data_IF_283989513475
#
_entry.id   IF_283989513475
#
_cell.length_a   1.000
_cell.length_b   1.000
_cell.length_c   1.000
_cell.angle_alpha   90.00
_cell.angle_beta   90.00
_cell.angle_gamma   90.00
#
_symmetry.space_group_name_H-M   'P 1'
#
loop_
_entity.id
_entity.type
_entity.pdbx_description
1 polymer ?
#
# COMPACT_ATOMS: atom_id res chain seq x y z
N UNK A 1 12.96 -36.22 -21.45
CA UNK A 1 11.87 -35.70 -21.68
C UNK A 1 11.16 -35.98 -20.32
N UNK A 2 11.42 -37.33 -19.85
CA UNK A 2 10.33 -37.71 -18.41
C UNK A 2 10.77 -36.69 -17.34
N UNK A 3 12.48 -36.89 -17.36
CA UNK A 3 12.77 -35.74 -16.09
C UNK A 3 12.59 -34.80 -16.06
N UNK A 4 12.60 -33.95 -17.38
CA UNK A 4 11.82 -32.61 -17.30
C UNK A 4 10.75 -32.54 -16.86
N UNK A 5 9.49 -33.18 -17.33
CA UNK A 5 8.17 -32.94 -16.89
C UNK A 5 8.20 -33.67 -15.59
N UNK A 6 9.16 -34.46 -14.72
CA UNK A 6 8.83 -34.62 -13.34
C UNK A 6 9.65 -33.28 -12.65
N UNK A 7 10.51 -32.77 -12.92
CA UNK A 7 11.19 -31.48 -12.19
C UNK A 7 9.94 -30.64 -12.38
N UNK A 8 9.56 -30.66 -13.62
CA UNK A 8 8.79 -28.96 -13.84
C UNK A 8 7.23 -29.40 -12.44
N UNK A 9 6.73 -30.60 -12.89
CA UNK A 9 5.72 -31.10 -12.10
C UNK A 9 6.30 -30.89 -10.61
N UNK A 10 7.27 -31.19 -9.96
CA UNK A 10 7.69 -30.60 -8.34
C UNK A 10 7.54 -29.30 -8.36
N UNK A 11 7.99 -29.05 -9.06
CA UNK A 11 8.32 -27.22 -9.17
C UNK A 11 6.76 -26.56 -8.74
N UNK A 12 6.33 -26.99 -9.52
CA UNK A 12 4.62 -26.26 -9.39
C UNK A 12 3.65 -26.70 -8.10
N UNK A 13 4.20 -28.10 -7.65
CA UNK A 13 3.77 -28.62 -6.60
C UNK A 13 3.78 -28.07 -5.30
N UNK A 14 5.87 -27.46 -5.28
CA UNK A 14 6.32 -26.36 -4.52
C UNK A 14 5.77 -24.90 -4.20
N UNK A 15 5.33 -24.72 -5.55
CA UNK A 15 4.70 -22.95 -5.65
C UNK A 15 3.08 -23.40 -4.95
N UNK A 16 2.64 -24.26 -5.73
CA UNK A 16 0.69 -24.73 -4.49
C UNK A 16 1.18 -24.66 -3.10
N UNK A 17 2.45 -25.68 -2.30
CA UNK A 17 2.64 -25.57 -1.18
C UNK A 17 2.53 -24.39 -0.21
N UNK A 18 3.29 -23.65 -1.27
CA UNK A 18 3.44 -22.34 -0.88
C UNK A 18 2.87 -21.21 -0.58
N UNK A 19 1.35 -21.37 -1.44
CA UNK A 19 0.18 -20.77 -1.60
C UNK A 19 -1.00 -20.98 -0.18
N UNK A 20 -0.76 -22.09 0.72
CA UNK A 20 -0.95 -21.93 1.71
C UNK A 20 -0.89 -21.22 2.86
N UNK A 21 -1.40 -19.78 3.28
CA UNK A 21 -1.17 -18.86 4.37
C UNK A 21 -0.32 -18.08 3.70
N UNK A 22 -0.61 -17.30 2.88
CA UNK A 22 -0.11 -15.70 3.33
C UNK A 22 0.65 -15.29 3.95
N UNK A 23 1.71 -15.31 4.89
CA UNK A 23 2.37 -14.51 4.93
C UNK A 23 1.71 -12.62 5.68
N UNK A 24 2.15 -11.81 6.37
CA UNK A 24 1.31 -10.87 6.74
C UNK A 24 2.18 -9.71 5.76
N UNK A 25 3.97 -10.48 5.95
CA UNK A 25 4.23 -9.75 5.36
C UNK A 25 4.19 -9.67 3.23
N UNK A 26 3.61 -10.66 2.70
CA UNK A 26 3.42 -11.34 1.59
C UNK A 26 2.01 -10.25 1.07
N UNK A 27 1.17 -10.08 2.14
CA UNK A 27 -0.06 -9.22 1.86
C UNK A 27 0.11 -7.83 2.25
N UNK A 28 1.08 -7.66 2.85
CA UNK A 28 1.60 -6.40 2.71
C UNK A 28 2.33 -5.62 1.25
N UNK A 29 3.26 -6.43 0.87
CA UNK A 29 3.76 -6.64 -0.42
C UNK A 29 2.89 -6.39 -1.65
N UNK A 30 2.25 -6.94 -1.49
CA UNK A 30 0.86 -6.85 -2.59
C UNK A 30 -0.10 -5.57 -2.30
N UNK A 31 -0.14 -5.49 -1.46
CA UNK A 31 -1.07 -4.13 -0.80
C UNK A 31 0.22 -2.37 -1.48
N UNK A 32 1.25 -2.63 -1.31
CA UNK A 32 2.02 -1.86 -1.72
C UNK A 32 2.16 -2.11 -3.14
N UNK A 33 2.23 -3.08 -3.86
CA UNK A 33 2.27 -2.89 -5.36
C UNK A 33 0.97 -2.55 -5.85
N UNK A 34 -0.25 -2.95 -5.48
CA UNK A 34 -1.58 -2.35 -5.73
C UNK A 34 -1.48 -0.70 -4.95
N UNK A 35 -1.27 -0.35 -4.21
CA UNK A 35 -1.12 1.00 -4.09
C UNK A 35 0.00 1.79 -5.19
N UNK A 36 0.98 1.46 -5.60
CA UNK A 36 2.07 2.34 -6.61
C UNK A 36 1.53 2.06 -7.73
N UNK A 37 0.05 0.53 -8.08
CA UNK A 37 0.10 0.80 -9.89
C UNK A 37 -1.23 2.05 -9.80
N UNK A 38 -2.07 1.65 -8.63
CA UNK A 38 -3.34 2.17 -9.14
C UNK A 38 -4.30 3.34 -7.71
N UNK A 39 -2.95 3.15 -6.68
CA UNK A 39 -3.91 3.51 -5.42
C UNK A 39 -4.54 2.67 -4.64
N UNK A 40 -4.72 3.31 -3.35
CA UNK A 40 -6.18 2.35 -2.69
C UNK A 40 -6.83 3.31 -2.05
N UNK A 41 -8.00 3.16 -1.62
CA UNK A 41 -8.98 3.82 -1.50
C UNK A 41 -8.83 4.04 0.39
N UNK A 42 -8.93 5.64 0.96
CA UNK A 42 -8.26 5.66 1.87
C UNK A 42 -8.68 7.23 1.96
N UNK A 43 -8.57 7.54 3.63
CA UNK A 43 -8.90 8.97 3.81
C UNK A 43 -7.20 9.38 4.73
N UNK A 44 -6.90 10.16 4.61
CA UNK A 44 -5.89 11.44 5.02
C UNK A 44 -6.39 12.62 6.16
N UNK A 45 -5.84 12.33 7.17
CA UNK A 45 -6.65 13.46 8.26
C UNK A 45 -4.92 13.90 8.71
N UNK A 46 -5.26 15.41 8.25
CA UNK A 46 -3.69 16.39 8.35
C UNK A 46 -4.40 17.10 9.92
N UNK A 47 -3.22 16.79 10.78
CA UNK A 47 -3.44 17.81 12.24
C UNK A 47 -2.52 18.76 12.78
N UNK A 48 -2.74 19.90 12.94
CA UNK A 48 -2.02 21.08 13.81
C UNK A 48 -1.58 20.16 14.37
N UNK A 49 -0.41 21.05 15.05
CA UNK A 49 0.31 20.91 16.40
C UNK A 49 -0.22 21.12 17.72
N UNK A 50 -1.52 20.76 17.78
CA UNK A 50 -2.71 21.22 19.02
C UNK A 50 -3.63 19.91 18.67
N UNK A 51 -3.19 18.78 17.64
CA UNK A 51 -3.99 17.82 17.32
C UNK A 51 -5.36 17.72 17.08
N UNK A 52 -5.62 18.77 16.37
CA UNK A 52 -6.90 18.84 15.88
C UNK A 52 -6.78 18.72 14.15
N UNK A 53 -7.88 17.94 13.54
CA UNK A 53 -8.03 17.90 12.49
C UNK A 53 -8.23 19.10 11.50
N UNK A 54 -6.93 19.49 10.86
CA UNK A 54 -7.24 20.88 9.85
C UNK A 54 -7.78 20.55 7.89
N UNK A 55 -7.68 19.56 7.92
CA UNK A 55 -7.79 18.73 6.45
C UNK A 55 -8.41 17.57 6.16
N UNK A 56 -9.04 17.02 5.21
CA UNK A 56 -8.59 16.08 4.72
C UNK A 56 -9.74 15.45 4.08
N UNK A 57 -8.52 14.49 3.14
CA UNK A 57 -8.56 13.85 1.77
C UNK A 57 -9.71 12.47 1.89
N UNK A 58 -10.44 12.44 1.16
CA UNK A 58 -10.78 11.22 0.66
C UNK A 58 -10.87 10.66 -0.89
N UNK A 59 -10.23 9.58 -0.94
CA UNK A 59 -10.23 8.61 -2.55
C UNK A 59 -9.58 7.71 -2.31
N UNK A 60 -9.20 7.40 -4.00
CA UNK A 60 -8.39 6.52 -4.10
C UNK A 60 -6.95 7.27 -4.80
N UNK A 61 -5.59 7.19 -3.70
CA UNK A 61 -4.26 7.34 -4.08
C UNK A 61 -3.63 6.36 -3.59
N UNK A 62 -2.40 6.93 -4.18
CA UNK A 62 -1.10 6.49 -3.71
C UNK A 62 -0.28 7.18 -2.73
N UNK A 63 0.65 6.78 -1.57
CA UNK A 63 0.99 7.54 -0.92
C UNK A 63 2.80 7.33 -0.71
N UNK A 64 3.77 8.68 -0.80
CA UNK A 64 5.13 8.61 -0.75
C UNK A 64 5.40 9.47 0.14
N UNK A 65 5.97 8.77 0.97
CA UNK A 65 6.71 9.66 2.25
C UNK A 65 8.35 9.34 1.82
N UNK A 66 8.63 10.73 2.14
CA UNK A 66 10.14 10.76 2.11
C UNK A 66 11.17 10.30 2.83
N UNK A 67 12.32 9.97 2.77
CA UNK A 67 13.26 9.59 3.80
C UNK A 67 13.36 9.76 5.23
N UNK A 68 12.81 11.25 5.31
CA UNK A 68 13.21 11.89 6.81
C UNK A 68 11.42 12.04 7.67
N UNK A 69 10.71 11.59 6.70
CA UNK A 69 9.52 11.82 7.55
C UNK A 69 8.35 12.76 7.49
N UNK A 70 9.13 13.93 7.04
CA UNK A 70 8.87 15.17 7.30
C UNK A 70 8.05 15.61 5.66
N UNK A 71 7.60 15.55 4.84
CA UNK A 71 7.02 15.15 3.69
C UNK A 71 6.07 14.48 3.49
N UNK A 72 4.76 13.99 3.35
CA UNK A 72 3.80 13.34 2.48
C UNK A 72 3.28 13.98 1.43
N UNK A 73 3.56 13.27 0.25
CA UNK A 73 3.18 13.22 -1.17
C UNK A 73 1.69 12.11 -1.68
N UNK A 74 0.63 13.35 -1.83
CA UNK A 74 -0.32 11.83 -3.06
C UNK A 74 -1.11 12.32 -4.06
N UNK A 75 -1.31 12.07 -4.89
CA UNK A 75 -2.22 12.96 -6.20
C UNK A 75 -3.73 12.15 -5.88
N UNK A 76 -4.65 12.87 -5.69
CA UNK A 76 -5.94 12.85 -5.56
C UNK A 76 -6.79 13.97 -6.42
N UNK A 77 -7.96 13.20 -6.73
CA UNK A 77 -9.00 14.14 -7.50
C UNK A 77 -8.34 14.65 -8.62
N UNK A 78 -6.94 14.51 -9.30
CA UNK A 78 -6.19 14.77 -10.29
C UNK A 78 -5.17 16.20 -9.33
N UNK A 79 -5.37 16.34 -8.27
CA UNK A 79 -4.40 16.90 -7.78
C UNK A 79 -3.24 16.41 -7.11
N UNK A 80 -1.78 17.74 -7.35
CA UNK A 80 -0.97 16.89 -6.04
C UNK A 80 -1.58 17.52 -5.12
N UNK A 81 -1.03 16.99 -3.65
CA UNK A 81 -0.76 17.39 -2.34
C UNK A 81 0.49 17.01 -2.00
N UNK A 82 1.38 17.80 -1.34
CA UNK A 82 2.24 18.27 -0.26
C UNK A 82 2.20 18.60 1.02
N UNK A 83 2.50 17.55 1.83
CA UNK A 83 2.02 18.17 3.33
C UNK A 83 3.45 18.22 3.75
N UNK A 84 4.20 19.78 4.13
CA UNK A 84 5.80 19.19 4.78
C UNK A 84 5.36 19.67 6.52
N UNK A 85 6.21 19.21 7.72
CA UNK A 85 5.77 19.26 8.86
C UNK A 85 4.76 18.83 10.12
N UNK A 86 3.69 18.37 9.01
CA UNK A 86 2.72 18.31 9.81
C UNK A 86 2.29 16.63 10.20
N UNK A 87 1.55 16.30 11.31
CA UNK A 87 0.91 14.87 11.58
C UNK A 87 -0.26 14.62 10.28
N UNK A 88 0.33 13.42 9.74
CA UNK A 88 -1.17 12.68 8.68
C UNK A 88 -1.22 11.35 9.08
N UNK A 89 -2.66 11.23 9.42
CA UNK A 89 -2.89 9.63 9.47
C UNK A 89 -3.16 9.24 7.98
N UNK A 90 -3.29 8.35 7.77
CA UNK A 90 -3.82 7.82 6.58
C UNK A 90 -4.38 6.23 6.57
N UNK A 91 -5.41 6.11 6.61
CA UNK A 91 -6.26 4.54 6.98
C UNK A 91 -7.10 4.16 5.51
N UNK A 92 -6.96 3.13 5.09
CA UNK A 92 -7.49 2.45 4.32
C UNK A 92 -8.83 2.39 4.58
N UNK A 93 -9.79 2.73 3.58
CA UNK A 93 -11.43 2.76 3.73
C UNK A 93 -12.12 1.76 2.62
N UNK A 94 -12.16 -0.20 3.37
CA UNK A 94 -12.63 -0.76 2.58
C UNK A 94 -12.41 -2.14 2.73
N UNK A 95 -11.42 -2.45 4.10
CA UNK A 95 -10.55 -3.74 4.26
C UNK A 95 -12.41 -4.47 5.27
N UNK A 96 -12.87 -5.09 4.37
CA UNK A 96 -13.61 -6.36 5.34
C UNK A 96 -13.14 -7.55 4.02
#
# INVERSE_FOLDING_TARGET
MKKAITAALAAILLLILAGCEQTEEMKREQKDLQSSVDGLNRVAEVYDASGNVIKTYKGKFDVEVNEYGNKVKFDVDGHRVLIYNATVVIEETGGE
#
